data_IF_178683884167
#
_entry.id   IF_178683884167
#
_cell.length_a   1.000
_cell.length_b   1.000
_cell.length_c   1.000
_cell.angle_alpha   90.00
_cell.angle_beta   90.00
_cell.angle_gamma   90.00
#
_symmetry.space_group_name_H-M   'P 1'
#
loop_
_entity.id
_entity.type
_entity.pdbx_description
1 polymer ?
#
# COMPACT_ATOMS: atom_id res chain seq x y z
N UNK A 1 36.51 9.66 -57.93
CA UNK A 1 36.08 10.63 -57.06
C UNK A 1 34.98 10.32 -56.34
N UNK A 2 34.84 9.83 -54.86
CA UNK A 2 34.25 8.91 -54.05
C UNK A 2 33.06 9.66 -53.61
N UNK A 3 31.98 9.41 -53.62
CA UNK A 3 30.98 10.18 -52.91
C UNK A 3 30.88 9.33 -51.62
N UNK A 4 30.25 9.66 -50.43
CA UNK A 4 30.11 9.63 -48.83
C UNK A 4 29.03 9.04 -49.07
N UNK A 5 28.62 7.89 -48.31
CA UNK A 5 27.91 6.64 -48.13
C UNK A 5 26.62 8.01 -47.34
N UNK A 6 25.37 7.51 -48.43
CA UNK A 6 23.62 7.60 -47.72
C UNK A 6 23.78 6.77 -46.49
N UNK A 7 24.13 6.76 -45.04
CA UNK A 7 23.71 6.76 -43.94
C UNK A 7 21.86 6.45 -43.94
N UNK A 8 21.06 5.86 -44.45
CA UNK A 8 19.66 6.11 -44.67
C UNK A 8 19.09 6.62 -43.41
N UNK A 9 17.81 7.11 -43.56
CA UNK A 9 16.59 7.95 -42.55
C UNK A 9 15.74 6.79 -41.97
N UNK A 10 16.69 5.35 -41.97
CA UNK A 10 15.57 4.65 -41.45
C UNK A 10 16.26 4.57 -39.92
N UNK A 11 17.61 4.74 -39.59
CA UNK A 11 18.53 4.17 -38.48
C UNK A 11 18.46 6.07 -37.57
N UNK A 12 18.27 6.90 -38.01
CA UNK A 12 17.99 8.41 -36.82
C UNK A 12 16.66 7.87 -36.60
N UNK A 13 15.62 7.09 -37.27
CA UNK A 13 14.11 6.52 -36.81
C UNK A 13 14.18 5.54 -35.53
N UNK A 14 15.15 4.32 -36.26
CA UNK A 14 15.38 3.53 -34.69
C UNK A 14 15.84 4.16 -33.74
N UNK A 15 16.68 4.66 -33.38
CA UNK A 15 18.01 5.54 -32.51
C UNK A 15 16.33 6.72 -31.85
N UNK A 16 15.59 6.93 -32.29
CA UNK A 16 14.80 8.14 -31.75
C UNK A 16 13.72 7.48 -30.96
N UNK A 17 13.36 6.32 -31.46
CA UNK A 17 12.64 5.23 -30.94
C UNK A 17 12.94 4.64 -29.92
N UNK A 18 14.17 4.52 -29.82
CA UNK A 18 14.64 3.72 -28.42
C UNK A 18 15.01 5.13 -27.16
N UNK A 19 15.63 5.87 -27.93
CA UNK A 19 15.80 7.11 -26.91
C UNK A 19 14.11 7.50 -26.48
N UNK A 20 13.26 7.32 -27.16
CA UNK A 20 11.94 7.86 -26.42
C UNK A 20 11.39 6.78 -25.80
N UNK A 21 11.26 5.35 -25.58
CA UNK A 21 11.29 4.38 -24.85
C UNK A 21 12.08 4.48 -23.65
N UNK A 22 13.16 4.48 -23.33
CA UNK A 22 14.19 4.79 -22.20
C UNK A 22 13.59 5.80 -21.71
N UNK A 23 13.35 7.04 -22.47
CA UNK A 23 13.24 8.51 -21.86
C UNK A 23 11.76 7.87 -21.03
N UNK A 24 10.99 7.09 -21.68
CA UNK A 24 9.52 6.82 -20.52
C UNK A 24 9.52 6.47 -19.92
N UNK A 25 10.52 4.56 -20.33
CA UNK A 25 11.30 3.81 -19.22
C UNK A 25 11.41 4.70 -17.68
N UNK A 26 12.68 5.85 -17.76
CA UNK A 26 12.96 6.23 -16.86
C UNK A 26 12.07 7.55 -16.27
N UNK A 27 11.36 8.00 -16.94
CA UNK A 27 10.15 8.81 -16.33
C UNK A 27 9.12 8.00 -15.38
N UNK A 28 9.08 6.89 -15.87
CA UNK A 28 7.76 5.76 -15.27
C UNK A 28 8.58 5.61 -14.23
N UNK A 29 9.90 5.11 -13.62
CA UNK A 29 10.64 4.72 -13.16
C UNK A 29 10.82 5.90 -12.01
N UNK A 30 11.20 7.17 -12.23
CA UNK A 30 11.40 7.93 -11.46
C UNK A 30 10.05 8.55 -10.82
N UNK A 31 9.09 8.27 -11.75
CA UNK A 31 7.47 8.80 -11.00
C UNK A 31 7.39 7.66 -10.19
N UNK A 32 7.38 7.02 -10.31
CA UNK A 32 7.34 5.85 -9.10
C UNK A 32 8.05 5.80 -8.07
N UNK A 33 9.12 6.05 -7.91
CA UNK A 33 10.34 6.38 -6.56
C UNK A 33 9.83 7.40 -5.82
N UNK A 34 9.46 8.36 -6.81
CA UNK A 34 9.44 9.62 -6.10
C UNK A 34 7.62 9.27 -5.37
N UNK A 35 6.86 8.81 -5.85
CA UNK A 35 5.45 8.35 -5.42
C UNK A 35 5.64 7.35 -4.33
N UNK A 36 6.46 6.60 -4.46
CA UNK A 36 6.77 5.54 -3.25
C UNK A 36 7.52 6.19 -1.94
N UNK A 37 8.63 7.15 -2.04
CA UNK A 37 9.16 8.13 -1.51
C UNK A 37 8.02 8.87 -0.47
N UNK A 38 6.65 9.60 -1.15
CA UNK A 38 6.28 10.86 -0.66
C UNK A 38 5.32 9.65 0.34
N UNK A 39 4.49 8.54 -0.23
CA UNK A 39 3.72 7.90 0.57
C UNK A 39 4.54 7.66 2.20
N UNK A 40 5.91 6.39 2.06
CA UNK A 40 6.23 6.25 3.16
C UNK A 40 6.27 7.60 3.92
N UNK A 41 6.84 8.78 3.23
CA UNK A 41 7.50 9.72 4.29
C UNK A 41 5.71 10.61 5.11
N UNK A 42 4.74 10.22 3.89
CA UNK A 42 3.59 10.75 4.63
C UNK A 42 3.32 9.69 6.17
N UNK A 43 3.29 8.18 5.91
CA UNK A 43 3.28 7.39 6.69
C UNK A 43 3.67 7.26 7.93
N UNK A 44 5.05 7.62 8.18
CA UNK A 44 6.21 8.13 8.64
C UNK A 44 5.79 9.42 9.60
N UNK A 45 4.92 10.68 9.01
CA UNK A 45 4.45 11.67 9.72
C UNK A 45 3.34 11.79 10.43
N UNK A 46 2.23 10.66 9.83
CA UNK A 46 1.42 10.40 10.65
C UNK A 46 1.86 9.56 11.41
N UNK A 47 2.44 8.39 11.84
CA UNK A 47 2.80 8.08 13.17
C UNK A 47 3.24 8.95 13.91
N UNK A 48 4.14 9.71 13.88
CA UNK A 48 5.01 10.63 14.73
C UNK A 48 3.90 11.33 15.37
N UNK A 49 2.95 11.91 15.01
CA UNK A 49 1.62 12.66 15.40
C UNK A 49 0.68 11.87 16.29
N UNK A 50 0.29 10.35 15.77
CA UNK A 50 -0.26 9.58 17.04
C UNK A 50 0.65 9.30 18.06
N UNK A 51 2.01 9.16 17.89
CA UNK A 51 2.84 9.00 18.87
C UNK A 51 2.56 10.00 20.11
N UNK A 52 2.39 11.27 19.22
CA UNK A 52 2.27 13.10 20.12
C UNK A 52 1.00 12.98 20.96
N UNK A 53 -0.11 11.93 20.51
CA UNK A 53 -1.46 12.22 21.08
C UNK A 53 -2.50 13.17 19.95
N UNK A 54 -1.88 12.44 18.65
CA UNK A 54 -2.77 13.81 17.82
C UNK A 54 -3.95 12.51 16.92
N UNK A 55 -5.33 12.92 16.91
CA UNK A 55 -6.08 12.51 16.09
C UNK A 55 -5.72 12.12 14.34
N UNK A 56 -5.10 11.38 14.26
CA UNK A 56 -5.01 11.13 12.56
C UNK A 56 -5.44 9.50 12.55
N UNK A 57 -5.67 10.03 10.62
CA UNK A 57 -5.87 8.90 10.01
C UNK A 57 -4.81 8.13 9.61
N UNK A 58 -5.06 6.71 9.69
CA UNK A 58 -4.26 5.65 9.09
C UNK A 58 -4.53 4.95 8.07
N UNK A 59 -3.75 4.62 6.98
CA UNK A 59 -4.73 4.02 5.79
C UNK A 59 -4.23 2.31 6.23
N UNK A 60 -5.31 1.55 6.23
CA UNK A 60 -5.35 0.40 6.25
C UNK A 60 -6.13 -0.39 5.21
N UNK A 61 -5.26 -1.28 4.87
CA UNK A 61 -6.51 -2.13 3.85
C UNK A 61 -7.00 -3.23 4.53
N UNK A 62 -7.81 -3.98 4.11
CA UNK A 62 -8.96 -5.68 4.87
C UNK A 62 -8.91 -6.19 3.62
N UNK A 63 -9.31 -7.30 4.52
CA UNK A 63 -9.65 -8.36 3.36
C UNK A 63 -9.80 -9.60 4.86
N UNK A 64 -10.98 -10.36 4.01
CA UNK A 64 -11.70 -11.27 4.67
C UNK A 64 -11.00 -12.41 3.56
N UNK A 65 -10.50 -13.24 3.83
CA UNK A 65 -10.09 -15.24 2.82
C UNK A 65 -11.07 -15.10 2.18
N UNK A 66 -12.09 -15.44 2.49
CA UNK A 66 -13.32 -16.31 2.73
C UNK A 66 -14.08 -15.34 1.67
N UNK A 67 -14.11 -14.07 1.47
CA UNK A 67 -14.51 -12.69 0.86
C UNK A 67 -13.77 -12.70 -0.99
N UNK A 68 -13.13 -13.43 -1.14
CA UNK A 68 -11.75 -13.52 -2.13
C UNK A 68 -10.53 -12.70 -1.63
N UNK A 69 -9.86 -12.47 -2.77
CA UNK A 69 -8.19 -12.36 -3.09
C UNK A 69 -7.84 -10.90 -2.37
N UNK A 70 -8.84 -9.72 -2.67
CA UNK A 70 -8.70 -8.57 -2.91
C UNK A 70 -8.62 -7.84 -1.92
N UNK A 71 -7.72 -6.48 -1.40
CA UNK A 71 -7.66 -5.82 -0.33
C UNK A 71 -8.81 -4.44 -0.30
N UNK A 72 -9.41 -4.14 0.32
CA UNK A 72 -10.50 -2.89 0.38
C UNK A 72 -9.87 -1.80 1.14
N UNK A 73 -9.65 -0.77 0.72
CA UNK A 73 -8.80 0.04 1.27
C UNK A 73 -9.87 0.84 2.19
N UNK A 74 -9.27 1.20 3.29
CA UNK A 74 -9.95 1.95 4.10
C UNK A 74 -9.25 2.84 5.51
N UNK A 75 -9.81 3.13 6.56
CA UNK A 75 -8.88 4.09 7.77
C UNK A 75 -9.56 3.33 9.00
N UNK A 76 -8.60 4.05 9.54
CA UNK A 76 -8.46 3.39 11.28
C UNK A 76 -8.15 5.11 11.97
N UNK A 77 -8.50 5.39 12.94
CA UNK A 77 -8.37 6.65 13.94
C UNK A 77 -7.41 6.41 14.75
N UNK A 78 -5.98 7.21 14.80
CA UNK A 78 -5.06 6.88 16.12
C UNK A 78 -6.02 7.10 16.92
N UNK A 79 -5.43 6.98 18.29
CA UNK A 79 -5.86 7.16 19.85
C UNK A 79 -7.27 6.59 20.37
N UNK A 80 -8.12 6.18 19.61
CA UNK A 80 -9.44 5.92 19.84
C UNK A 80 -9.43 4.05 19.98
N UNK A 81 -11.11 3.41 20.10
CA UNK A 81 -10.93 2.40 19.62
C UNK A 81 -10.99 1.47 18.25
N UNK A 82 -10.12 0.68 18.11
CA UNK A 82 -10.39 0.06 16.70
C UNK A 82 -11.59 0.16 15.71
N UNK A 83 -11.66 0.84 14.86
CA UNK A 83 -12.69 0.99 13.65
C UNK A 83 -12.54 1.26 12.57
N UNK A 84 -12.48 0.45 11.65
CA UNK A 84 -11.58 0.57 10.63
C UNK A 84 -13.29 0.67 9.78
N UNK A 85 -12.98 2.11 8.35
CA UNK A 85 -14.03 2.76 7.75
C UNK A 85 -13.27 2.30 6.43
N UNK A 86 -14.57 1.86 5.34
CA UNK A 86 -14.34 2.00 3.76
C UNK A 86 -13.46 3.48 3.87
N UNK A 87 -12.65 3.75 2.61
CA UNK A 87 -12.17 4.98 2.17
C UNK A 87 -13.02 5.48 1.58
N UNK A 88 -13.78 4.81 0.47
CA UNK A 88 -15.05 5.50 -0.73
C UNK A 88 -15.95 4.56 -0.31
N UNK A 89 -17.19 5.40 -0.94
CA UNK A 89 -18.40 4.64 -0.78
C UNK A 89 -18.47 3.23 -1.82
N UNK A 90 -18.06 3.19 -2.88
CA UNK A 90 -17.62 1.94 -3.81
C UNK A 90 -16.64 0.77 -3.27
N UNK A 91 -15.97 0.47 -2.31
CA UNK A 91 -15.67 -0.14 -1.60
C UNK A 91 -16.49 -1.23 -1.33
N UNK A 92 -15.78 -2.42 -1.62
CA UNK A 92 -16.36 -3.74 -1.80
C UNK A 92 -16.87 -3.98 -0.06
N UNK A 93 -15.60 -3.88 0.89
CA UNK A 93 -16.09 -4.89 2.10
C UNK A 93 -16.42 -3.70 2.73
N UNK A 94 -16.96 -3.69 3.42
CA UNK A 94 -18.52 -2.24 4.31
C UNK A 94 -18.03 -2.11 5.74
N UNK A 95 -17.67 -3.05 6.01
CA UNK A 95 -17.06 -3.35 7.77
C UNK A 95 -16.53 -3.93 8.17
N UNK A 96 -15.72 -4.32 9.12
CA UNK A 96 -15.22 -5.23 9.79
C UNK A 96 -15.54 -6.28 10.91
N UNK A 97 -15.50 -7.16 11.24
CA UNK A 97 -15.81 -7.72 12.68
C UNK A 97 -15.34 -6.99 13.50
N UNK A 98 -16.06 -6.87 15.14
CA UNK A 98 -15.60 -5.94 15.96
C UNK A 98 -15.29 -6.72 17.14
N UNK A 99 -14.84 -7.90 17.20
CA UNK A 99 -14.50 -8.94 17.79
C UNK A 99 -13.01 -9.19 17.02
N UNK A 100 -11.69 -8.55 17.01
CA UNK A 100 -10.87 -9.08 16.12
C UNK A 100 -9.87 -9.18 17.17
N UNK A 101 -9.46 -10.35 17.17
CA UNK A 101 -8.42 -10.50 17.90
C UNK A 101 -6.89 -10.72 16.89
N UNK A 102 -5.93 -9.87 17.47
CA UNK A 102 -4.69 -10.44 17.04
C UNK A 102 -4.13 -11.57 17.08
N UNK A 103 -3.22 -12.07 15.77
CA UNK A 103 -2.49 -13.42 16.00
C UNK A 103 -1.06 -13.02 15.72
N UNK A 104 -0.78 -12.30 14.74
CA UNK A 104 0.52 -11.61 14.31
C UNK A 104 0.66 -11.02 13.05
N UNK A 105 1.55 -9.92 13.23
CA UNK A 105 2.56 -9.28 12.02
C UNK A 105 3.30 -9.84 11.14
N UNK A 106 3.17 -9.90 9.98
CA UNK A 106 4.54 -10.29 8.88
C UNK A 106 4.91 -9.41 7.68
N UNK A 107 5.73 -9.37 7.15
CA UNK A 107 5.93 -9.07 5.84
C UNK A 107 5.30 -9.28 4.39
N UNK A 108 4.98 -8.71 4.02
CA UNK A 108 4.01 -9.23 2.47
C UNK A 108 4.64 -9.83 1.51
N UNK A 109 3.74 -11.07 1.22
CA UNK A 109 4.71 -12.14 0.24
C UNK A 109 4.71 -11.63 -1.35
N UNK A 110 5.55 -11.90 -2.39
CA UNK A 110 5.84 -11.33 -3.30
C UNK A 110 4.40 -11.53 -4.53
N UNK A 111 3.25 -12.16 -3.94
CA UNK A 111 2.30 -12.19 -4.04
C UNK A 111 1.18 -11.32 -4.16
N UNK A 112 1.13 -10.59 -2.49
CA UNK A 112 0.34 -9.93 -2.16
C UNK A 112 1.41 -8.62 -2.48
N UNK A 113 2.53 -8.47 -2.86
CA UNK A 113 2.53 -7.22 -3.29
C UNK A 113 2.16 -6.52 -4.79
N UNK A 114 1.11 -7.66 -5.55
CA UNK A 114 0.96 -6.86 -6.54
C UNK A 114 -0.39 -6.50 -6.11
N UNK A 115 -1.26 -6.70 -4.85
CA UNK A 115 -2.20 -5.58 -4.40
C UNK A 115 -2.19 -4.71 -2.97
N UNK A 116 -1.01 -4.54 -2.18
CA UNK A 116 -0.34 -4.03 -1.52
C UNK A 116 0.52 -3.51 -1.28
N UNK A 117 0.89 -2.52 -0.81
CA UNK A 117 2.35 -1.24 -0.70
C UNK A 117 3.33 -2.44 -0.83
N UNK A 118 4.50 -2.66 -0.81
CA UNK A 118 5.22 -3.77 -0.97
C UNK A 118 6.36 -3.50 0.19
N UNK A 119 6.34 -2.47 0.87
CA UNK A 119 6.65 -1.85 2.45
C UNK A 119 5.56 -2.55 3.63
N UNK A 120 4.49 -2.71 2.84
CA UNK A 120 3.15 -3.13 4.17
C UNK A 120 3.17 -4.18 5.18
N UNK A 121 2.71 -4.44 5.82
CA UNK A 121 3.16 -5.48 6.99
C UNK A 121 1.60 -5.95 7.12
N UNK A 122 0.96 -7.10 6.57
CA UNK A 122 0.05 -7.99 6.86
C UNK A 122 -0.20 -8.32 8.43
N UNK A 123 -1.56 -8.04 9.31
CA UNK A 123 -1.34 -8.09 10.06
C UNK A 123 -2.39 -8.93 10.21
N UNK A 124 -2.11 -10.65 10.99
CA UNK A 124 -2.89 -11.30 10.91
C UNK A 124 -4.29 -11.69 12.23
N UNK A 125 -5.54 -11.54 11.62
CA UNK A 125 -5.91 -11.62 13.03
C UNK A 125 -7.46 -12.78 12.60
N UNK A 126 -8.47 -12.84 13.96
CA UNK A 126 -8.79 -13.87 14.00
C UNK A 126 -10.42 -13.26 14.17
N UNK A 127 -11.49 -13.61 14.51
CA UNK A 127 -12.62 -13.17 14.66
C UNK A 127 -13.69 -14.18 14.42
N UNK A 128 -14.97 -13.63 15.17
CA UNK A 128 -15.97 -14.75 15.09
C UNK A 128 -16.76 -15.08 14.08
N UNK A 129 -16.50 -14.47 13.20
CA UNK A 129 -16.64 -14.55 11.47
C UNK A 129 -15.96 -14.95 10.81
N UNK A 130 -14.51 -15.53 11.46
CA UNK A 130 -13.32 -16.38 10.74
C UNK A 130 -12.67 -15.47 10.80
N UNK A 131 -11.30 -15.63 9.76
CA UNK A 131 -9.99 -14.87 9.71
C UNK A 131 -9.92 -13.27 9.31
N UNK A 132 -9.01 -12.96 9.41
CA UNK A 132 -9.31 -11.36 8.79
C UNK A 132 -8.00 -10.71 8.63
N UNK A 133 -7.27 -10.16 7.53
CA UNK A 133 -6.07 -9.62 7.09
C UNK A 133 -6.13 -8.46 7.03
N UNK A 134 -5.11 -7.66 7.18
CA UNK A 134 -4.66 -6.24 7.25
C UNK A 134 -4.24 -5.60 7.03
N UNK A 135 -3.68 -4.97 6.29
CA UNK A 135 -2.20 -4.61 5.72
C UNK A 135 -1.97 -2.87 6.51
N UNK A 136 -1.21 -2.54 6.87
CA UNK A 136 -0.62 -1.11 7.31
C UNK A 136 0.59 -0.62 7.06
N UNK A 137 1.35 0.33 7.08
CA UNK A 137 2.80 0.36 6.70
C UNK A 137 3.42 0.07 8.27
N UNK A 138 4.44 0.05 8.37
CA UNK A 138 5.12 -0.60 9.41
C UNK A 138 5.12 0.25 10.33
N UNK A 139 5.00 1.19 10.00
CA UNK A 139 5.00 2.61 11.23
C UNK A 139 3.68 2.99 11.89
N UNK A 140 2.77 2.70 11.02
CA UNK A 140 1.60 2.37 11.60
C UNK A 140 1.17 1.20 11.74
N UNK A 141 1.50 0.22 11.97
CA UNK A 141 0.89 -0.63 12.13
C UNK A 141 1.43 -1.33 13.53
N UNK A 142 2.01 -0.67 14.48
CA UNK A 142 2.53 -0.96 15.97
C UNK A 142 1.11 -0.08 16.44
N UNK A 143 0.67 1.16 15.88
CA UNK A 143 -0.44 1.79 16.49
C UNK A 143 -1.28 1.10 16.44
N UNK A 144 -1.54 0.29 14.88
CA UNK A 144 -3.31 -0.71 14.67
C UNK A 144 -3.19 -2.04 15.37
N UNK A 145 -2.20 -2.61 15.67
CA UNK A 145 -1.95 -4.08 16.46
C UNK A 145 -2.51 -3.43 18.31
N UNK A 146 -1.71 -2.34 18.73
CA UNK A 146 -2.32 -1.92 20.05
C UNK A 146 -3.43 -1.38 20.09
N UNK A 147 -4.51 -0.91 19.35
CA UNK A 147 -5.70 -0.78 18.90
C UNK A 147 -6.72 -2.08 19.04
N UNK A 148 -6.03 -3.06 17.86
CA UNK A 148 -7.41 -4.34 18.22
C UNK A 148 -6.62 -5.28 19.59
N UNK A 149 -5.35 -5.14 20.19
CA UNK A 149 -5.01 -5.83 21.28
C UNK A 149 -6.66 -5.13 22.67
N UNK A 150 -6.28 -3.75 22.61
CA UNK A 150 -7.11 -3.58 23.56
C UNK A 150 -8.59 -3.45 23.73
N UNK A 151 -9.03 -3.82 22.49
CA UNK A 151 -10.33 -4.24 22.00
C UNK A 151 -10.87 -5.62 22.67
N UNK A 152 -9.60 -6.46 22.24
CA UNK A 152 -9.67 -7.85 22.68
C UNK A 152 -9.46 -8.65 24.28
N UNK A 153 -9.03 -7.39 25.14
CA UNK A 153 -8.53 -7.47 26.39
C UNK A 153 -10.29 -7.29 27.45
#
# INVERSE_FOLDING_TARGET
MSGPGCAGPLGDQLAACFTARMITGLCAFVGTVIGMFLVARRARRTAVQAEAGEEVLFQVGARLPEEGRRYSLGRVQAGGKFRWKPRWSWTRLRELPTDLRYIRARQTTLREMLWIPTRALVIECESSAGPVHLWAYPEQAVHVVEMIRRESR
#
